data_IF_992626864561
#
_entry.id   IF_992626864561
#
_cell.length_a   1.000
_cell.length_b   1.000
_cell.length_c   1.000
_cell.angle_alpha   90.00
_cell.angle_beta   90.00
_cell.angle_gamma   90.00
#
_symmetry.space_group_name_H-M   'P 1'
#
loop_
_entity.id
_entity.type
_entity.pdbx_description
1 polymer ?
#
# COMPACT_ATOMS: atom_id res chain seq x y z
N UNK A 1 -8.75 11.02 12.38
CA UNK A 1 -7.82 11.13 12.09
C UNK A 1 -6.65 11.68 12.58
N UNK A 2 -5.21 11.12 12.30
CA UNK A 2 -4.34 11.53 13.49
C UNK A 2 -3.61 12.95 12.75
N UNK A 3 -2.78 13.44 13.87
CA UNK A 3 -2.53 14.92 13.53
C UNK A 3 -1.76 15.15 12.30
N UNK A 4 -0.86 14.03 12.12
CA UNK A 4 -0.15 13.96 10.60
C UNK A 4 -1.39 14.16 9.58
N UNK A 5 -2.03 12.78 9.45
CA UNK A 5 -3.01 13.21 8.38
C UNK A 5 -3.81 14.92 8.24
N UNK A 6 -4.11 14.69 9.27
CA UNK A 6 -4.37 16.55 9.47
C UNK A 6 -3.84 17.32 8.82
N UNK A 7 -2.38 17.29 8.72
CA UNK A 7 -0.93 18.25 8.40
C UNK A 7 -1.37 18.04 6.66
N UNK A 8 -1.19 16.81 6.38
CA UNK A 8 -1.11 16.40 4.45
C UNK A 8 -2.48 16.72 4.29
N UNK A 9 -3.51 16.54 4.41
CA UNK A 9 -4.53 17.20 4.38
C UNK A 9 -4.85 18.79 3.65
N UNK A 10 -4.41 19.03 4.51
CA UNK A 10 -4.41 20.89 4.87
C UNK A 10 -3.39 21.53 3.74
N UNK A 11 -1.81 20.29 3.99
CA UNK A 11 -0.70 20.96 2.80
C UNK A 11 -1.08 20.71 1.66
N UNK A 12 -1.99 19.70 1.22
CA UNK A 12 -1.71 18.96 -0.12
C UNK A 12 -3.50 19.44 -0.41
N UNK A 13 -4.62 19.97 0.13
CA UNK A 13 -5.42 20.41 -0.67
C UNK A 13 -5.44 20.88 -2.29
N UNK A 14 -6.06 20.54 -3.09
CA UNK A 14 -6.51 20.99 -4.36
C UNK A 14 -5.36 20.38 -5.20
N UNK A 15 -4.44 19.46 -4.38
CA UNK A 15 -3.57 18.53 -5.11
C UNK A 15 -3.76 17.00 -5.56
N UNK A 16 -5.57 16.61 -4.74
CA UNK A 16 -5.60 15.34 -4.57
C UNK A 16 -5.51 14.43 -5.87
N UNK A 17 -5.12 15.00 -6.80
CA UNK A 17 -5.25 14.08 -8.45
C UNK A 17 -3.61 13.61 -8.54
N UNK A 18 -2.89 14.62 -7.87
CA UNK A 18 -1.19 14.48 -7.78
C UNK A 18 -0.35 13.63 -6.90
N UNK A 19 -0.87 12.73 -6.07
CA UNK A 19 -1.01 11.65 -5.37
C UNK A 19 -1.84 10.97 -5.15
N UNK A 20 -1.23 9.64 -4.44
CA UNK A 20 -2.15 8.34 -4.04
C UNK A 20 -1.75 8.35 -2.56
N UNK A 21 -2.12 8.18 -1.47
CA UNK A 21 -1.88 7.22 -0.08
C UNK A 21 -1.70 5.97 -0.28
N UNK A 22 -1.05 4.93 -0.01
CA UNK A 22 -1.15 3.42 0.11
C UNK A 22 -1.23 3.16 1.38
N UNK A 23 -0.80 1.95 1.42
CA UNK A 23 -0.13 0.77 2.15
C UNK A 23 -0.88 1.26 3.89
N UNK A 24 -0.12 0.44 4.97
CA UNK A 24 -1.10 1.00 6.32
C UNK A 24 -2.04 2.10 6.36
N UNK A 25 -1.71 3.40 5.59
CA UNK A 25 -2.30 4.43 5.90
C UNK A 25 -3.45 4.67 5.28
N UNK A 26 -3.60 3.73 4.07
CA UNK A 26 -5.39 3.93 3.46
C UNK A 26 -5.83 3.31 3.76
N UNK A 27 -5.41 1.92 4.54
CA UNK A 27 -6.23 1.17 5.42
C UNK A 27 -7.27 1.79 6.22
N UNK A 28 -6.13 2.64 7.34
CA UNK A 28 -6.35 3.11 8.80
C UNK A 28 -7.40 4.63 7.97
N UNK A 29 -6.99 5.62 6.82
CA UNK A 29 -8.13 5.78 6.63
C UNK A 29 -9.74 5.77 5.91
N UNK A 30 -9.56 4.75 5.56
CA UNK A 30 -10.66 3.77 5.25
C UNK A 30 -11.42 3.32 6.21
N UNK A 31 -11.26 2.23 6.87
CA UNK A 31 -11.71 1.71 7.87
C UNK A 31 -12.16 2.46 8.87
N UNK A 32 -11.65 3.87 9.34
CA UNK A 32 -12.18 4.69 10.40
C UNK A 32 -13.22 5.36 9.46
N UNK A 33 -13.41 5.96 8.50
CA UNK A 33 -14.73 6.58 7.56
C UNK A 33 -15.37 5.75 7.62
N UNK A 34 -15.64 4.25 7.98
CA UNK A 34 -16.57 2.92 8.11
C UNK A 34 -16.75 2.71 9.23
N UNK A 35 -16.50 3.62 10.09
CA UNK A 35 -16.60 2.66 11.68
C UNK A 35 -15.77 1.65 12.04
N UNK A 36 -14.69 1.28 11.71
CA UNK A 36 -13.78 0.46 11.69
C UNK A 36 -12.95 0.61 12.45
N UNK A 37 -12.14 -0.07 13.68
CA UNK A 37 -10.87 0.02 14.11
C UNK A 37 -9.64 -0.71 13.30
N UNK A 38 -8.94 0.22 12.68
CA UNK A 38 -7.70 -0.67 12.30
C UNK A 38 -6.04 -0.12 13.15
N UNK A 39 -5.22 -1.12 12.81
CA UNK A 39 -3.80 -0.91 13.10
C UNK A 39 -3.19 0.62 13.40
N UNK A 40 -2.57 1.23 14.08
CA UNK A 40 -2.36 2.35 13.94
C UNK A 40 -1.00 1.84 13.27
N UNK A 41 -0.69 2.94 12.15
CA UNK A 41 0.33 3.33 10.84
C UNK A 41 0.71 5.05 11.32
N UNK A 42 2.32 4.79 11.36
CA UNK A 42 2.33 6.73 11.78
C UNK A 42 3.38 6.68 10.14
N UNK A 43 3.50 5.74 9.58
CA UNK A 43 4.46 5.82 8.36
C UNK A 43 2.99 6.38 6.98
N UNK A 44 3.42 6.93 5.52
CA UNK A 44 3.13 7.15 4.55
C UNK A 44 3.62 6.62 3.99
N UNK A 45 3.09 5.98 3.21
CA UNK A 45 3.16 5.74 1.68
C UNK A 45 2.82 6.12 0.66
N UNK A 46 3.25 6.67 -0.70
CA UNK A 46 2.73 8.29 -1.44
C UNK A 46 3.14 7.52 -2.27
N UNK A 47 2.41 7.65 -3.76
CA UNK A 47 2.42 7.31 -4.81
C UNK A 47 2.06 8.88 -5.45
N UNK A 48 3.17 9.06 -6.39
CA UNK A 48 3.28 10.32 -7.24
C UNK A 48 2.25 10.16 -8.86
N UNK A 49 1.23 10.71 -8.89
CA UNK A 49 0.82 10.90 -10.12
C UNK A 49 1.10 12.08 -11.13
N UNK A 50 1.53 11.74 -12.05
CA UNK A 50 2.50 12.40 -13.30
C UNK A 50 1.37 13.42 -14.28
N UNK A 51 0.06 13.40 -13.89
CA UNK A 51 -0.87 13.72 -14.97
C UNK A 51 -0.79 15.62 -14.40
N UNK A 52 -0.75 16.79 -15.48
CA UNK A 52 -0.98 17.57 -14.93
C UNK A 52 -0.22 18.83 -14.41
N UNK A 53 0.28 18.54 -13.28
CA UNK A 53 0.45 19.03 -12.00
C UNK A 53 1.61 19.12 -11.12
N UNK A 54 2.82 18.10 -11.69
CA UNK A 54 3.62 17.28 -11.09
C UNK A 54 4.75 17.84 -10.13
N UNK A 55 4.87 19.39 -10.99
CA UNK A 55 5.93 20.49 -11.12
C UNK A 55 5.56 20.88 -9.02
N UNK A 56 4.40 21.36 -9.65
CA UNK A 56 3.47 22.34 -8.33
C UNK A 56 3.66 21.36 -7.34
N UNK A 57 2.78 20.49 -7.13
CA UNK A 57 2.78 19.53 -6.42
C UNK A 57 4.27 19.49 -5.47
N UNK A 58 5.19 18.80 -6.48
CA UNK A 58 6.57 18.42 -5.72
C UNK A 58 7.39 20.02 -4.82
N UNK A 59 7.05 21.19 -5.61
CA UNK A 59 7.18 22.01 -4.45
C UNK A 59 6.58 22.10 -3.18
N UNK A 60 5.37 21.84 -3.33
CA UNK A 60 4.17 21.70 -2.19
C UNK A 60 4.50 20.53 -0.94
N UNK A 61 5.03 19.56 -1.83
CA UNK A 61 5.54 18.62 -1.07
C UNK A 61 6.66 18.95 -0.44
N UNK A 62 8.18 19.21 -1.37
CA UNK A 62 8.59 19.90 -0.76
C UNK A 62 9.07 20.80 0.63
N UNK A 63 8.16 21.62 0.32
CA UNK A 63 7.83 22.46 1.39
C UNK A 63 7.50 22.25 2.39
N UNK A 64 6.29 21.01 2.32
CA UNK A 64 5.63 20.32 3.43
C UNK A 64 6.90 19.70 4.68
N UNK A 65 8.00 18.94 3.64
CA UNK A 65 9.03 17.75 3.84
C UNK A 65 10.17 19.31 4.99
N UNK A 66 9.97 20.06 4.58
CA UNK A 66 10.80 21.11 4.50
C UNK A 66 10.78 21.70 5.93
N UNK A 67 9.27 21.49 6.50
CA UNK A 67 8.52 22.60 7.17
C UNK A 67 8.51 21.44 8.85
N UNK A 68 8.42 20.05 8.04
CA UNK A 68 8.42 19.39 9.23
C UNK A 68 9.84 18.74 9.91
N UNK A 69 10.69 19.14 9.00
CA UNK A 69 12.21 19.11 9.55
C UNK A 69 13.03 18.03 9.76
N UNK A 70 12.06 16.95 8.29
CA UNK A 70 12.56 15.71 7.93
C UNK A 70 14.30 15.68 8.26
N UNK A 71 15.16 14.93 9.17
CA UNK A 71 16.36 15.27 8.51
C UNK A 71 17.01 13.94 8.09
N UNK A 72 16.85 12.65 7.19
CA UNK A 72 17.29 12.39 6.68
C UNK A 72 16.32 11.60 5.46
N UNK A 73 16.97 11.64 4.29
CA UNK A 73 16.40 11.36 3.02
C UNK A 73 17.09 9.87 2.39
N UNK A 74 16.38 9.05 2.09
CA UNK A 74 17.09 7.47 1.57
C UNK A 74 17.03 7.91 0.31
N UNK A 75 17.88 7.55 -1.06
CA UNK A 75 17.57 6.95 -2.27
C UNK A 75 17.83 5.68 -2.39
N UNK A 76 17.40 5.03 -3.27
CA UNK A 76 17.71 3.31 -3.72
C UNK A 76 18.66 4.05 -4.85
N UNK A 77 19.57 3.09 -4.98
CA UNK A 77 20.33 3.34 -6.27
C UNK A 77 19.45 2.60 -7.03
N UNK A 78 19.82 1.38 -6.98
CA UNK A 78 18.79 0.00 -7.55
C UNK A 78 17.34 0.42 -7.70
N UNK A 79 16.99 1.64 -7.22
CA UNK A 79 15.44 1.72 -7.13
C UNK A 79 15.48 3.06 -7.49
N UNK A 80 15.58 4.13 -8.36
CA UNK A 80 15.66 5.57 -8.22
C UNK A 80 14.67 6.55 -8.31
N UNK A 81 13.21 5.65 -8.10
CA UNK A 81 11.88 5.92 -7.96
C UNK A 81 11.59 6.12 -6.14
N UNK A 82 12.55 5.65 -5.29
CA UNK A 82 11.99 5.50 -4.00
C UNK A 82 12.92 6.70 -3.28
N UNK A 83 12.07 7.51 -2.31
CA UNK A 83 12.74 8.17 -1.35
C UNK A 83 12.09 7.86 -0.14
N UNK A 84 12.92 8.18 0.89
CA UNK A 84 12.41 7.69 2.11
C UNK A 84 12.91 9.33 3.32
N UNK A 85 11.96 9.77 3.53
CA UNK A 85 11.98 10.74 4.80
C UNK A 85 11.51 10.51 5.75
N UNK A 86 12.47 10.99 6.81
CA UNK A 86 12.35 10.02 8.49
C UNK A 86 13.06 11.28 9.68
N UNK A 87 12.51 11.27 10.81
CA UNK A 87 12.83 11.58 11.86
C UNK A 87 12.51 13.15 11.71
N UNK A 88 11.41 13.15 11.53
CA UNK A 88 10.68 14.84 11.26
C UNK A 88 11.43 15.46 12.85
N UNK A 89 11.48 16.87 13.06
CA UNK A 89 11.84 17.52 14.25
C UNK A 89 10.80 18.45 14.35
N UNK A 90 9.95 18.80 13.43
CA UNK A 90 8.54 19.51 14.62
C UNK A 90 7.64 18.64 14.25
N UNK A 91 7.06 19.18 15.49
CA UNK A 91 6.14 18.24 16.56
C UNK A 91 4.44 17.90 15.13
N UNK A 92 4.26 16.93 15.31
CA UNK A 92 2.70 16.49 14.92
C UNK A 92 2.61 16.19 12.86
N UNK A 93 3.82 15.90 13.05
CA UNK A 93 4.33 15.33 11.48
C UNK A 93 4.05 13.88 11.29
N UNK A 94 4.15 13.03 10.48
CA UNK A 94 4.11 11.53 10.39
C UNK A 94 5.64 11.60 10.60
N UNK A 95 5.86 10.41 11.09
CA UNK A 95 6.79 9.49 11.48
C UNK A 95 8.08 9.20 10.21
N UNK A 96 7.83 8.73 9.20
CA UNK A 96 7.96 8.08 7.58
C UNK A 96 7.00 8.96 6.84
N UNK A 97 8.01 9.28 5.72
CA UNK A 97 6.93 9.11 4.49
C UNK A 97 8.22 8.70 3.41
N UNK A 98 7.50 7.48 2.90
CA UNK A 98 7.78 7.00 1.72
C UNK A 98 7.28 7.29 0.48
N UNK A 99 8.04 7.81 -0.52
CA UNK A 99 7.52 8.21 -1.65
C UNK A 99 8.21 7.41 -3.19
N UNK A 100 7.11 7.11 -4.14
CA UNK A 100 7.35 6.16 -4.90
C UNK A 100 6.97 7.35 -6.19
N UNK A 101 7.78 7.25 -6.97
CA UNK A 101 7.56 8.25 -8.32
C UNK A 101 7.85 7.28 -9.73
N UNK A 102 7.08 7.11 -10.39
CA UNK A 102 7.26 6.37 -11.82
C UNK A 102 8.52 7.44 -12.85
N UNK A 103 8.63 8.72 -12.47
CA UNK A 103 9.57 9.36 -13.14
C UNK A 103 10.98 9.32 -12.34
N UNK A 104 12.05 8.61 -12.70
CA UNK A 104 13.68 8.99 -12.22
C UNK A 104 13.79 10.26 -11.46
N UNK A 105 13.21 11.09 -12.53
CA UNK A 105 13.72 12.45 -12.25
C UNK A 105 12.46 13.28 -11.89
N UNK A 106 12.25 13.05 -10.39
CA UNK A 106 11.45 13.26 -9.52
C UNK A 106 11.91 14.50 -8.76
N UNK A 107 11.48 15.73 -9.60
CA UNK A 107 12.27 17.08 -9.27
C UNK A 107 12.62 17.37 -8.21
N UNK A 108 13.88 17.41 -8.28
CA UNK A 108 14.89 17.80 -6.69
C UNK A 108 14.89 19.27 -7.11
N UNK A 109 14.11 19.95 -6.11
CA UNK A 109 14.50 21.13 -5.85
C UNK A 109 15.83 21.37 -5.42
N UNK A 110 16.63 22.37 -6.41
CA UNK A 110 18.10 23.27 -5.98
C UNK A 110 17.61 23.63 -4.39
N UNK A 111 18.61 23.58 -3.78
CA UNK A 111 18.49 23.69 -2.09
C UNK A 111 17.77 22.73 -1.15
N UNK A 112 17.16 21.71 -1.24
CA UNK A 112 17.12 20.86 -0.46
C UNK A 112 18.51 20.74 1.00
N UNK A 113 18.06 20.76 1.99
CA UNK A 113 19.33 20.91 2.95
C UNK A 113 19.82 19.33 3.01
N UNK A 114 18.95 18.28 2.63
CA UNK A 114 19.06 16.87 2.47
C UNK A 114 19.32 16.31 1.02
N UNK A 115 21.00 15.74 1.99
CA UNK A 115 21.77 14.99 0.82
C UNK A 115 21.01 13.52 0.92
N UNK A 116 20.62 13.21 -0.30
CA UNK A 116 20.20 11.72 -0.53
C UNK A 116 21.11 10.62 0.05
N UNK A 117 21.08 10.16 0.99
CA UNK A 117 21.78 8.48 1.56
C UNK A 117 21.46 7.63 0.65
N UNK A 118 22.37 6.79 0.28
CA UNK A 118 22.49 5.47 -0.31
C UNK A 118 22.13 4.28 0.71
N UNK A 119 21.10 3.43 0.00
CA UNK A 119 21.61 2.46 1.03
C UNK A 119 21.05 1.36 0.09
N UNK A 120 22.14 0.50 0.35
CA UNK A 120 22.44 -1.05 0.18
C UNK A 120 21.61 -2.26 0.45
N UNK A 121 20.87 -2.60 -0.19
CA UNK A 121 19.90 -3.64 0.08
C UNK A 121 18.73 -3.86 0.63
N UNK A 122 17.90 -2.96 0.42
CA UNK A 122 16.47 -2.98 0.97
C UNK A 122 15.64 -2.93 0.14
N UNK A 123 15.01 -4.13 -0.55
CA UNK A 123 13.93 -4.14 -1.65
C UNK A 123 12.74 -4.31 -0.91
N UNK A 124 12.04 -3.22 -0.95
CA UNK A 124 10.52 -2.62 -0.31
C UNK A 124 9.44 -3.47 -1.84
N UNK A 125 9.20 -4.51 -0.90
CA UNK A 125 7.70 -5.68 -1.55
C UNK A 125 7.09 -4.32 -2.26
N UNK A 126 6.61 -3.37 -1.66
CA UNK A 126 6.14 -1.99 -2.32
C UNK A 126 6.27 -1.32 -3.42
N UNK A 127 8.07 -0.83 -3.49
CA UNK A 127 8.51 -0.46 -4.05
C UNK A 127 8.31 -1.58 -5.72
N UNK A 128 8.44 -2.56 -5.79
CA UNK A 128 8.28 -3.41 -6.82
C UNK A 128 7.03 -3.58 -7.45
N UNK A 129 5.92 -3.58 -6.84
CA UNK A 129 4.60 -3.25 -7.15
C UNK A 129 4.45 -2.28 -7.93
N UNK A 130 5.13 -1.04 -7.05
CA UNK A 130 4.57 0.36 -8.12
C UNK A 130 4.96 0.34 -9.28
N UNK A 131 6.31 0.06 -9.38
CA UNK A 131 6.99 0.00 -10.87
C UNK A 131 6.57 -0.79 -11.67
N UNK A 132 5.61 -2.30 -11.10
CA UNK A 132 4.61 -2.66 -11.97
C UNK A 132 3.77 -2.55 -13.10
N UNK A 133 3.52 -2.11 -14.26
CA UNK A 133 2.70 -1.20 -15.12
C UNK A 133 0.88 -1.24 -14.61
N UNK A 134 1.22 -2.86 -14.26
CA UNK A 134 -0.05 -3.59 -14.30
C UNK A 134 -0.42 -3.16 -12.91
N UNK A 135 -0.22 -3.17 -11.38
CA UNK A 135 -0.60 -2.46 -10.57
C UNK A 135 -0.89 -1.23 -10.76
N UNK A 136 0.10 -0.36 -11.48
CA UNK A 136 0.10 1.29 -11.74
C UNK A 136 -1.27 1.52 -12.06
N UNK A 137 -1.90 0.97 -13.24
CA UNK A 137 -2.88 1.17 -14.11
C UNK A 137 -4.15 1.13 -12.87
N UNK A 138 -4.32 -0.52 -11.83
CA UNK A 138 -5.10 -0.43 -10.49
C UNK A 138 -4.95 0.61 -9.83
N UNK A 139 -3.68 0.90 -9.78
CA UNK A 139 -3.55 2.72 -8.72
C UNK A 139 -4.52 3.44 -9.09
N UNK A 140 -4.55 3.93 -10.38
CA UNK A 140 -4.94 4.80 -11.03
C UNK A 140 -6.57 4.58 -11.30
N UNK A 141 -7.03 3.59 -11.11
CA UNK A 141 -8.59 2.86 -11.53
C UNK A 141 -8.96 3.02 -9.91
N UNK A 142 -8.45 2.82 -8.71
CA UNK A 142 -8.64 2.29 -7.34
C UNK A 142 -8.33 3.94 -6.52
N UNK A 143 -8.26 4.91 -7.59
CA UNK A 143 -7.70 6.31 -6.38
C UNK A 143 -9.44 6.63 -6.01
N UNK A 144 -9.24 7.12 -5.11
CA UNK A 144 -10.44 8.30 -4.36
C UNK A 144 -9.63 8.92 -3.34
N UNK A 145 -10.82 10.11 -3.14
CA UNK A 145 -10.84 11.11 -2.43
C UNK A 145 -11.50 10.62 -1.06
N UNK A 146 -10.58 10.48 0.25
CA UNK A 146 -11.81 10.77 1.21
C UNK A 146 -11.36 11.70 2.13
N UNK A 147 -12.21 12.19 2.79
CA UNK A 147 -11.82 13.47 3.63
C UNK A 147 -10.68 14.92 3.18
N UNK A 148 -10.94 14.85 1.75
CA UNK A 148 -9.95 15.75 0.85
C UNK A 148 -8.74 14.98 0.97
N UNK A 149 -8.04 13.66 1.00
CA UNK A 149 -7.07 12.79 0.90
C UNK A 149 -7.35 11.70 -0.07
N UNK A 150 -6.60 12.18 -1.01
CA UNK A 150 -6.36 11.12 -1.73
C UNK A 150 -5.58 10.00 -1.41
N UNK A 151 -6.72 8.35 -1.35
CA UNK A 151 -6.00 7.16 -1.06
C UNK A 151 -6.82 6.30 -2.23
N UNK A 152 -5.68 4.79 -2.07
CA UNK A 152 -6.48 3.79 -2.81
C UNK A 152 -6.81 3.06 -1.99
N UNK A 153 -8.65 3.45 -2.88
CA UNK A 153 -9.44 2.64 -2.02
C UNK A 153 -9.55 1.03 -1.80
N UNK A 154 -9.87 0.43 -0.72
CA UNK A 154 -10.21 -0.71 -0.35
C UNK A 154 -9.84 -1.73 -1.35
N UNK A 155 -11.01 -2.11 -2.59
CA UNK A 155 -11.20 -2.73 -3.62
C UNK A 155 -9.76 -3.03 -4.07
N UNK A 156 -8.86 -1.83 -4.46
CA UNK A 156 -7.66 -2.26 -5.23
C UNK A 156 -6.53 -2.29 -4.17
N UNK A 157 -6.69 -1.90 -2.64
CA UNK A 157 -5.85 -2.27 -1.19
C UNK A 157 -5.36 -3.64 -1.43
N UNK A 158 -6.48 -4.82 -1.25
CA UNK A 158 -6.97 -6.29 -1.60
C UNK A 158 -5.91 -6.79 -1.96
N UNK A 159 -5.48 -6.73 -3.59
CA UNK A 159 -4.68 -6.89 -5.04
C UNK A 159 -3.21 -6.78 -3.92
N UNK A 160 -3.23 -5.75 -3.90
CA UNK A 160 -1.99 -4.59 -3.49
C UNK A 160 -0.92 -5.85 -2.48
N UNK A 161 -1.78 -5.85 -1.11
CA UNK A 161 -1.48 -6.14 0.27
C UNK A 161 -1.06 -7.81 -0.12
N UNK A 162 -2.33 -8.67 -1.02
CA UNK A 162 -2.21 -9.65 -1.25
C UNK A 162 -0.33 -10.02 -2.10
N UNK A 163 -0.14 -9.28 -3.30
CA UNK A 163 0.96 -9.11 -3.91
C UNK A 163 2.17 -8.84 -2.64
N UNK A 164 2.21 -8.51 -2.21
CA UNK A 164 2.83 -8.11 -1.15
C UNK A 164 3.42 -9.04 0.06
N UNK A 165 2.48 -9.97 0.22
CA UNK A 165 2.18 -11.27 0.99
C UNK A 165 3.25 -12.32 0.02
N UNK A 166 2.72 -12.17 -0.72
CA UNK A 166 3.49 -13.60 -2.01
C UNK A 166 4.83 -12.78 -2.46
N UNK A 167 4.92 -11.76 -2.92
CA UNK A 167 6.57 -11.56 -2.67
C UNK A 167 7.47 -11.62 -1.74
N UNK A 168 6.95 -11.79 -0.19
CA UNK A 168 7.70 -11.98 1.09
C UNK A 168 8.11 -13.45 0.94
N UNK A 169 6.66 -13.92 0.90
CA UNK A 169 6.60 -15.63 0.65
C UNK A 169 7.64 -15.93 0.12
N UNK A 170 7.51 -15.68 -1.06
CA UNK A 170 8.72 -16.14 -2.22
C UNK A 170 10.10 -15.88 -1.67
N UNK A 171 10.63 -14.52 -1.69
CA UNK A 171 11.74 -13.97 -0.98
C UNK A 171 12.25 -15.12 0.29
N UNK A 172 10.82 -15.61 1.03
CA UNK A 172 11.38 -16.33 2.50
C UNK A 172 12.12 -17.65 1.51
N UNK A 173 11.18 -18.34 1.19
CA UNK A 173 11.60 -19.53 0.17
C UNK A 173 12.98 -19.81 -0.70
N UNK A 174 13.41 -17.98 -0.91
CA UNK A 174 14.50 -18.10 -1.50
C UNK A 174 15.64 -18.21 -0.30
N UNK A 175 14.99 -18.46 0.96
CA UNK A 175 16.47 -17.85 1.93
C UNK A 175 16.91 -16.50 2.47
N UNK A 176 15.96 -15.85 2.05
CA UNK A 176 16.44 -14.16 2.26
C UNK A 176 15.49 -13.78 3.49
N UNK A 177 16.07 -13.60 4.38
CA UNK A 177 16.03 -12.50 5.36
C UNK A 177 14.09 -11.76 5.67
N UNK A 178 13.10 -12.41 6.04
CA UNK A 178 11.92 -11.82 5.99
C UNK A 178 11.33 -11.51 7.55
N UNK A 179 10.92 -10.67 7.99
CA UNK A 179 10.52 -10.23 9.10
C UNK A 179 8.49 -10.80 9.08
N UNK A 180 8.25 -12.04 9.73
CA UNK A 180 7.32 -12.75 10.13
C UNK A 180 6.02 -11.73 10.44
N UNK A 181 6.44 -10.27 11.25
CA UNK A 181 5.16 -9.51 11.45
C UNK A 181 4.29 -8.77 9.91
N UNK A 182 5.66 -8.55 9.19
CA UNK A 182 5.09 -8.15 7.70
C UNK A 182 4.53 -9.37 6.69
N UNK A 183 4.81 -10.70 6.98
CA UNK A 183 3.97 -11.79 6.44
C UNK A 183 2.15 -11.70 6.68
N UNK A 184 2.61 -11.75 8.27
CA UNK A 184 1.21 -11.44 9.10
C UNK A 184 0.33 -9.91 8.56
N UNK A 185 1.12 -8.86 8.77
CA UNK A 185 0.19 -7.79 8.47
C UNK A 185 -0.46 -7.33 7.20
N UNK A 186 -0.16 -8.20 6.14
CA UNK A 186 -0.34 -8.13 4.75
C UNK A 186 -1.28 -8.71 4.48
N UNK A 187 -1.65 -10.15 4.93
CA UNK A 187 -2.37 -11.28 5.00
C UNK A 187 -3.64 -10.62 6.07
N UNK A 188 -3.56 -10.19 7.34
CA UNK A 188 -4.61 -9.28 7.89
C UNK A 188 -5.22 -8.43 7.37
N UNK A 189 -4.56 -7.72 6.51
CA UNK A 189 -4.84 -6.34 6.27
C UNK A 189 -6.06 -6.52 5.08
N UNK A 190 -5.50 -7.97 4.39
CA UNK A 190 -6.71 -8.60 2.94
C UNK A 190 -8.09 -8.70 3.53
N UNK A 191 -8.34 -9.52 4.90
CA UNK A 191 -9.12 -10.04 5.14
C UNK A 191 -9.94 -8.81 6.47
N UNK A 192 -9.42 -8.06 6.61
CA UNK A 192 -9.66 -6.74 7.75
C UNK A 192 -10.46 -6.14 6.39
N UNK A 193 -10.42 -5.36 5.12
CA UNK A 193 -10.53 -4.82 4.20
C UNK A 193 -11.59 -5.34 3.20
N UNK A 194 -11.34 -6.46 3.34
CA UNK A 194 -12.36 -7.46 2.43
C UNK A 194 -14.05 -7.36 3.57
N UNK A 195 -13.98 -7.19 4.72
CA UNK A 195 -15.51 -6.68 5.43
C UNK A 195 -16.29 -5.25 4.82
N UNK A 196 -15.39 -4.60 4.18
CA UNK A 196 -16.27 -3.51 3.19
C UNK A 196 -16.45 -3.79 1.97
N UNK A 197 -15.99 -4.84 1.46
CA UNK A 197 -16.93 -5.36 0.47
C UNK A 197 -18.16 -5.87 0.47
N UNK A 198 -18.92 -5.07 -0.37
CA UNK A 198 -20.51 -6.02 -0.52
C UNK A 198 -20.70 -7.19 -1.96
N UNK A 199 -21.48 -7.89 -1.84
CA UNK A 199 -21.46 -9.22 -2.82
C UNK A 199 -21.72 -9.01 -4.15
N UNK A 200 -22.38 -7.53 -4.00
CA UNK A 200 -22.69 -7.61 -5.18
C UNK A 200 -21.43 -5.99 -6.09
N UNK A 201 -20.51 -6.28 -5.24
CA UNK A 201 -19.01 -4.90 -6.04
C UNK A 201 -18.53 -5.60 -7.28
N UNK A 202 -18.14 -4.99 -8.24
CA UNK A 202 -17.13 -6.41 -9.38
C UNK A 202 -16.41 -5.71 -9.72
N UNK A 203 -15.12 -6.27 -9.46
CA UNK A 203 -13.44 -5.19 -9.58
C UNK A 203 -12.96 -6.09 -11.19
N UNK A 204 -12.50 -5.18 -12.02
CA UNK A 204 -12.13 -6.07 -13.13
C UNK A 204 -10.47 -6.15 -12.77
N UNK A 205 -9.78 -7.11 -12.54
CA UNK A 205 -8.64 -7.20 -12.50
C UNK A 205 -7.78 -7.27 -14.26
N UNK A 206 -6.37 -7.10 -14.05
CA UNK A 206 -5.56 -7.36 -15.53
C UNK A 206 -4.83 -8.94 -15.06
N UNK A 207 -4.55 -9.09 -16.03
CA UNK A 207 -4.28 -11.05 -16.13
C UNK A 207 -3.39 -11.31 -14.72
N UNK A 208 -2.08 -10.25 -14.50
CA UNK A 208 -1.48 -10.29 -13.45
C UNK A 208 -1.90 -10.62 -12.20
N UNK A 209 -2.68 -9.27 -12.01
CA UNK A 209 -3.04 -8.66 -10.18
C UNK A 209 -4.33 -10.18 -10.36
N UNK A 210 -5.23 -10.51 -11.58
CA UNK A 210 -5.71 -11.91 -11.15
C UNK A 210 -5.19 -13.19 -10.80
N UNK A 211 -4.15 -13.22 -11.40
CA UNK A 211 -3.36 -14.54 -10.83
C UNK A 211 -2.79 -14.33 -9.31
N UNK A 212 -2.00 -13.18 -9.30
CA UNK A 212 -1.33 -13.12 -8.05
C UNK A 212 -2.42 -13.31 -6.99
N UNK A 213 -3.88 -12.75 -6.73
CA UNK A 213 -4.88 -12.51 -6.03
C UNK A 213 -5.44 -14.07 -5.93
N UNK A 214 -5.40 -14.38 -7.17
CA UNK A 214 -6.12 -16.10 -7.25
C UNK A 214 -5.00 -16.86 -6.08
N UNK A 215 -3.96 -17.01 -6.85
CA UNK A 215 -2.87 -17.32 -6.34
C UNK A 215 -2.56 -17.35 -4.26
N UNK A 216 -2.60 -15.96 -4.09
CA UNK A 216 -2.83 -15.90 -2.68
C UNK A 216 -4.40 -16.57 -2.24
N UNK A 217 -5.02 -16.27 -2.76
CA UNK A 217 -6.44 -17.07 -2.09
C UNK A 217 -6.50 -18.63 -2.01
N UNK A 218 -5.55 -19.35 -3.02
CA UNK A 218 -5.34 -20.49 -2.57
C UNK A 218 -4.34 -21.09 -1.72
N UNK A 219 -3.08 -20.28 -1.54
CA UNK A 219 -2.42 -20.29 -0.26
C UNK A 219 -2.89 -20.23 0.70
N UNK A 220 -3.77 -19.54 1.01
CA UNK A 220 -4.42 -18.77 2.24
C UNK A 220 -5.36 -20.02 3.02
N UNK A 221 -6.00 -20.16 2.04
CA UNK A 221 -6.91 -21.39 2.44
C UNK A 221 -6.76 -22.67 2.97
N UNK A 222 -5.10 -22.84 3.38
CA UNK A 222 -4.29 -23.83 4.03
C UNK A 222 -3.89 -23.18 4.97
N UNK A 223 -4.06 -21.76 5.52
CA UNK A 223 -3.37 -21.34 6.48
C UNK A 223 -4.77 -20.89 7.76
N UNK A 224 -4.72 -21.02 8.53
CA UNK A 224 -5.33 -20.71 9.98
C UNK A 224 -5.43 -19.04 10.67
N UNK A 225 -6.28 -18.32 10.17
CA UNK A 225 -6.21 -17.24 10.25
C UNK A 225 -7.31 -16.73 11.99
N UNK A 226 -6.85 -16.14 12.69
CA UNK A 226 -7.57 -15.83 13.87
C UNK A 226 -8.61 -14.81 13.65
N UNK A 227 -9.40 -14.91 12.97
CA UNK A 227 -10.39 -14.39 12.85
C UNK A 227 -11.01 -13.61 13.85
N UNK A 228 -11.62 -14.03 15.48
CA UNK A 228 -12.15 -13.61 16.40
C UNK A 228 -11.20 -11.99 16.89
N UNK A 229 -10.00 -12.74 16.86
CA UNK A 229 -8.88 -11.89 17.53
C UNK A 229 -8.97 -10.37 16.25
N UNK A 230 -9.11 -10.77 14.50
CA UNK A 230 -8.94 -9.40 13.89
C UNK A 230 -10.34 -8.98 14.12
N UNK A 231 -11.04 -9.49 14.57
CA UNK A 231 -12.55 -8.47 14.71
C UNK A 231 -13.13 -8.75 13.59
N UNK A 232 -13.19 -10.02 12.71
CA UNK A 232 -13.83 -10.32 11.36
C UNK A 232 -15.25 -11.16 11.90
N UNK A 233 -16.13 -10.25 11.08
CA UNK A 233 -17.33 -11.81 11.52
C UNK A 233 -17.54 -12.68 9.93
N UNK A 234 -17.86 -13.98 10.46
CA UNK A 234 -17.95 -14.88 9.73
C UNK A 234 -17.18 -15.95 9.94
N UNK A 235 -16.24 -16.43 8.94
CA UNK A 235 -15.51 -17.98 8.53
C UNK A 235 -14.54 -17.19 7.86
N UNK A 236 -13.24 -17.56 7.78
CA UNK A 236 -11.81 -17.84 6.68
C UNK A 236 -13.37 -17.56 5.17
N UNK A 237 -13.59 -18.81 5.15
CA UNK A 237 -13.73 -19.35 4.05
C UNK A 237 -15.24 -18.52 3.20
N UNK A 238 -15.79 -17.75 4.07
CA UNK A 238 -16.92 -16.93 3.26
C UNK A 238 -16.41 -15.30 3.24
N UNK A 239 -14.88 -15.24 4.12
CA UNK A 239 -14.19 -13.82 3.34
C UNK A 239 -13.44 -14.49 2.08
N UNK A 240 -12.64 -15.59 1.93
CA UNK A 240 -12.38 -15.86 0.59
C UNK A 240 -13.31 -16.12 -0.73
N UNK A 241 -14.54 -16.57 -0.26
CA UNK A 241 -15.50 -16.82 -1.40
C UNK A 241 -16.11 -15.54 -1.42
N UNK A 242 -15.86 -14.58 -0.64
CA UNK A 242 -16.41 -13.01 -0.84
C UNK A 242 -15.40 -12.09 -1.77
N UNK A 243 -14.54 -12.22 -1.85
CA UNK A 243 -13.15 -11.85 -2.47
C UNK A 243 -13.43 -13.04 -3.67
N UNK A 244 -13.51 -13.69 -4.09
CA UNK A 244 -13.94 -14.38 -5.22
C UNK A 244 -15.01 -14.12 -5.91
N UNK A 245 -16.04 -14.05 -5.41
CA UNK A 245 -17.30 -13.44 -6.19
C UNK A 245 -16.83 -12.00 -6.51
N UNK A 246 -16.52 -10.79 -6.05
CA UNK A 246 -15.85 -9.45 -6.12
C UNK A 246 -15.47 -9.28 -7.10
N UNK A 247 -14.33 -10.15 -7.28
CA UNK A 247 -12.83 -10.29 -8.18
C UNK A 247 -13.20 -11.39 -9.46
N UNK A 248 -14.39 -12.39 -9.35
CA UNK A 248 -14.62 -13.03 -10.08
C UNK A 248 -13.78 -14.22 -10.67
N UNK A 249 -12.94 -14.49 -9.50
CA UNK A 249 -12.29 -15.49 -9.46
C UNK A 249 -12.58 -16.65 -9.37
N UNK A 250 -11.64 -17.61 -10.81
CA UNK A 250 -11.84 -19.18 -10.24
C UNK A 250 -11.12 -19.95 -9.08
N UNK A 251 -11.52 -20.06 -8.21
CA UNK A 251 -10.70 -20.65 -7.24
C UNK A 251 -10.81 -22.38 -7.48
N UNK A 252 -9.62 -22.86 -7.63
CA UNK A 252 -9.69 -24.70 -8.01
C UNK A 252 -10.47 -24.90 -6.55
N UNK A 253 -11.12 -25.85 -6.41
CA UNK A 253 -11.56 -26.95 -5.31
C UNK A 253 -10.48 -27.16 -4.39
N UNK A 254 -10.57 -27.03 -2.89
CA UNK A 254 -9.85 -27.65 -1.82
C UNK A 254 -8.92 -28.97 -2.02
N UNK A 255 -9.50 -29.63 -3.07
CA UNK A 255 -9.24 -31.49 -3.06
C UNK A 255 -8.03 -31.49 -4.46
N UNK A 256 -8.07 -30.93 -5.24
CA UNK A 256 -7.07 -30.47 -6.35
C UNK A 256 -6.03 -29.67 -6.85
N UNK A 257 -4.87 -30.43 -5.63
CA UNK A 257 -3.52 -30.02 -6.30
C UNK A 257 -2.49 -30.54 -5.01
N UNK A 258 -1.76 -31.01 -6.45
CA UNK A 258 -1.12 -32.79 -6.34
C UNK A 258 -0.16 -32.07 -4.82
N UNK A 259 -0.63 -33.54 -4.08
CA UNK A 259 0.73 -33.79 -3.05
C UNK A 259 2.23 -33.61 -3.57
N UNK A 260 2.67 -32.56 -3.81
CA UNK A 260 4.28 -33.09 -4.53
C UNK A 260 4.90 -33.86 -3.19
N UNK A 261 5.40 -35.33 -3.42
CA UNK A 261 6.25 -35.79 -2.28
C UNK A 261 7.94 -35.20 -2.75
#
# INVERSE_FOLDING_TARGET
>A
MTQGLQLIRTAFAGYEDSYVIIGGTACDIIMTDNDLDFRATKDIDMVLIAEGHLREFAQRLWSFIRDGGYTSITKNSAQPHLYRFMHPSTYGYPTMIELFSRHPDFPIVPNSFLTPLHIANDVSSLSAIMLNDSYYRLLQQGRESIQGISVLNEKYLIPFKAKAWLDLNAREQHGEHVDGKDLKKHRYDVFRLAQLLAPEDRVSLNDEAYHDLADFLGEISHETLPMKQLGIRGTQQDIIDLIAGVYQLSIPPRDELPTTR
#
